data_IF_398310704677
#
_entry.id   IF_398310704677
#
_cell.length_a   1.000
_cell.length_b   1.000
_cell.length_c   1.000
_cell.angle_alpha   90.00
_cell.angle_beta   90.00
_cell.angle_gamma   90.00
#
_symmetry.space_group_name_H-M   'P 1'
#
loop_
_entity.id
_entity.type
_entity.pdbx_description
1 polymer ?
#
# COMPACT_ATOMS: atom_id res chain seq x y z
N UNK A 1 -43.19 -8.98 13.55
CA UNK A 1 -41.82 -8.30 14.24
C UNK A 1 -40.25 -8.83 13.55
N UNK A 2 -40.57 -8.35 12.33
CA UNK A 2 -39.61 -8.47 11.33
C UNK A 2 -38.06 -7.03 11.77
N UNK A 3 -37.11 -7.85 12.41
CA UNK A 3 -35.78 -6.90 12.60
C UNK A 3 -35.35 -6.49 11.19
N UNK A 4 -35.52 -4.68 11.08
CA UNK A 4 -34.39 -4.14 9.73
C UNK A 4 -33.14 -4.35 10.49
N UNK A 5 -32.17 -5.18 9.72
CA UNK A 5 -30.81 -5.41 9.61
C UNK A 5 -30.28 -3.52 9.32
N UNK A 6 -29.08 -3.28 10.50
CA UNK A 6 -28.85 -1.90 10.53
C UNK A 6 -28.39 -1.87 9.19
N UNK A 7 -28.60 -0.62 8.19
CA UNK A 7 -27.64 -0.04 7.08
C UNK A 7 -26.80 0.35 7.81
N UNK A 8 -25.48 -0.06 7.58
CA UNK A 8 -24.02 0.24 7.50
C UNK A 8 -23.71 1.17 6.45
N UNK A 9 -24.20 2.25 6.58
CA UNK A 9 -23.74 3.12 6.05
C UNK A 9 -21.97 3.53 5.71
N UNK A 10 -21.49 2.12 5.66
CA UNK A 10 -19.94 2.25 5.05
C UNK A 10 -19.47 3.28 4.33
N UNK A 11 -18.95 4.30 5.27
CA UNK A 11 -18.56 5.53 4.28
C UNK A 11 -17.11 4.91 3.59
N UNK A 12 -17.70 4.80 2.22
CA UNK A 12 -16.15 3.91 1.43
C UNK A 12 -14.89 4.75 1.80
N UNK A 13 -13.67 4.36 2.53
CA UNK A 13 -12.66 4.86 2.69
C UNK A 13 -12.03 4.60 1.70
N UNK A 14 -11.92 5.82 0.55
CA UNK A 14 -10.86 5.79 -0.13
C UNK A 14 -9.46 6.25 -0.04
N UNK A 15 -8.29 6.39 -0.74
CA UNK A 15 -7.07 6.90 -0.08
C UNK A 15 -7.10 8.38 -0.09
N UNK A 16 -8.29 9.29 -0.28
CA UNK A 16 -8.26 10.62 0.03
C UNK A 16 -9.37 10.63 1.32
N UNK A 17 -9.97 9.92 1.43
CA UNK A 17 -10.46 9.81 2.80
C UNK A 17 -9.72 9.90 4.28
N UNK A 18 -9.08 8.59 4.12
CA UNK A 18 -7.78 7.69 4.86
C UNK A 18 -6.58 9.28 4.89
N UNK A 19 -6.44 9.88 3.73
CA UNK A 19 -5.05 10.54 4.26
C UNK A 19 -5.73 12.12 5.24
N UNK A 20 -6.99 12.25 4.74
CA UNK A 20 -7.64 13.22 5.39
C UNK A 20 -7.83 13.34 6.72
N UNK A 21 -8.54 12.17 7.47
CA UNK A 21 -8.61 11.66 8.13
C UNK A 21 -7.52 11.46 9.30
N UNK A 22 -6.65 11.02 9.02
CA UNK A 22 -5.50 10.63 9.43
C UNK A 22 -4.17 11.43 9.35
N UNK A 23 -4.65 12.77 9.23
CA UNK A 23 -3.42 14.26 8.61
C UNK A 23 -2.16 13.93 7.85
N UNK A 24 -2.48 13.17 7.00
CA UNK A 24 -1.32 12.25 6.09
C UNK A 24 -1.18 13.30 4.78
N UNK A 25 -0.11 13.86 4.28
CA UNK A 25 0.06 14.34 2.49
C UNK A 25 0.45 12.90 2.51
N UNK A 26 -0.38 12.31 1.89
CA UNK A 26 -0.49 11.41 0.23
C UNK A 26 -0.47 11.51 -0.94
N UNK A 27 0.87 11.43 -2.24
CA UNK A 27 1.87 10.32 -2.17
C UNK A 27 2.54 10.91 -0.84
N UNK A 28 3.46 10.29 -0.38
CA UNK A 28 4.55 10.49 0.21
C UNK A 28 5.79 11.16 -0.25
N UNK A 29 6.63 12.33 -0.03
CA UNK A 29 7.59 12.93 -0.52
C UNK A 29 8.70 12.91 0.40
N UNK A 30 8.53 12.79 1.39
CA UNK A 30 9.83 12.25 2.40
C UNK A 30 9.76 11.18 3.45
N UNK A 31 10.97 11.18 4.32
CA UNK A 31 10.87 10.16 5.70
C UNK A 31 10.39 10.43 6.71
N UNK A 32 9.99 12.04 7.16
CA UNK A 32 9.19 12.57 7.91
C UNK A 32 7.53 12.03 7.76
N UNK A 33 7.04 11.65 7.00
CA UNK A 33 5.77 11.28 6.08
C UNK A 33 5.55 9.73 5.93
N UNK A 34 6.76 9.28 5.91
CA UNK A 34 6.28 7.82 6.03
C UNK A 34 6.77 7.30 7.57
N UNK A 35 7.36 8.11 8.33
CA UNK A 35 7.49 8.05 9.60
C UNK A 35 6.42 8.01 10.67
N UNK A 36 5.32 8.99 10.20
CA UNK A 36 3.86 9.63 10.46
C UNK A 36 2.99 7.84 10.03
N UNK A 37 3.07 7.76 8.59
CA UNK A 37 2.21 6.44 8.04
C UNK A 37 2.63 5.28 8.85
N UNK A 38 3.63 5.01 8.91
CA UNK A 38 4.47 3.91 9.94
C UNK A 38 3.51 3.73 11.32
N UNK A 39 3.72 5.24 11.99
CA UNK A 39 3.41 5.17 13.31
C UNK A 39 2.18 5.09 13.47
N UNK A 40 1.33 5.46 12.65
CA UNK A 40 -0.67 5.10 12.39
C UNK A 40 -0.71 4.03 12.13
N UNK A 41 0.19 3.35 11.20
CA UNK A 41 -0.44 1.46 10.90
C UNK A 41 0.20 0.92 12.21
N UNK A 42 0.35 1.29 13.42
CA UNK A 42 0.82 0.35 14.88
C UNK A 42 -0.41 0.34 15.08
N UNK A 43 -1.39 1.19 14.78
CA UNK A 43 -3.25 1.12 15.19
C UNK A 43 -3.71 0.10 14.36
N UNK A 44 -3.86 -0.51 14.80
CA UNK A 44 -5.16 -1.88 13.90
C UNK A 44 -6.28 -1.27 13.47
N UNK A 45 -7.32 -0.49 14.03
CA UNK A 45 -8.32 0.38 13.27
C UNK A 45 -7.96 1.54 12.08
N UNK A 46 -6.57 1.82 12.46
CA UNK A 46 -6.25 2.50 11.37
C UNK A 46 -5.74 1.62 10.10
N UNK A 47 -5.06 0.77 10.22
CA UNK A 47 -4.65 -0.11 9.31
C UNK A 47 -5.53 -0.95 8.51
N UNK A 48 -6.70 -1.40 9.06
CA UNK A 48 -7.59 -2.14 8.39
C UNK A 48 -8.31 -0.64 7.58
N UNK A 49 -8.66 0.54 7.80
CA UNK A 49 -9.17 1.98 7.09
C UNK A 49 -8.11 1.68 6.14
N UNK A 50 -6.27 1.98 6.55
CA UNK A 50 -5.78 1.66 4.95
C UNK A 50 -5.59 0.92 4.39
N UNK A 51 -6.23 -0.85 4.96
CA UNK A 51 -6.32 -1.59 4.08
C UNK A 51 -7.38 -1.57 3.08
N UNK A 52 -8.72 -1.21 3.31
CA UNK A 52 -10.03 -0.75 2.67
C UNK A 52 -9.86 0.23 1.56
N UNK A 53 -8.62 0.88 1.95
CA UNK A 53 -8.37 2.29 1.04
C UNK A 53 -7.56 1.71 0.08
N UNK A 54 -6.60 0.31 0.33
CA UNK A 54 -6.02 -0.20 -0.82
C UNK A 54 -6.53 -1.07 -1.36
N UNK A 55 -7.73 -1.15 -1.12
CA UNK A 55 -9.15 -2.39 -2.22
C UNK A 55 -9.64 -1.53 -2.94
N UNK A 56 -10.14 -0.31 -2.41
CA UNK A 56 -10.50 0.43 -4.03
C UNK A 56 -9.27 1.12 -4.86
N UNK A 57 -7.72 0.77 -4.86
CA UNK A 57 -7.25 0.87 -5.90
C UNK A 57 -7.09 -0.22 -6.68
N UNK A 58 -7.35 -1.45 -6.21
CA UNK A 58 -7.11 -3.12 -5.98
C UNK A 58 -7.79 -3.39 -7.49
N UNK A 59 -7.63 -3.65 -8.67
CA UNK A 59 -8.42 -4.32 -9.71
C UNK A 59 -8.13 -5.99 -10.01
N UNK A 60 -9.19 -6.51 -9.71
CA UNK A 60 -9.41 -8.07 -9.15
C UNK A 60 -8.65 -8.92 -10.92
N UNK A 61 -9.22 -7.96 -12.18
CA UNK A 61 -8.17 -8.91 -13.18
C UNK A 61 -6.87 -7.88 -13.29
N UNK A 62 -6.24 -7.49 -12.65
CA UNK A 62 -5.05 -7.01 -12.58
C UNK A 62 -3.80 -8.01 -12.04
N UNK A 63 -2.80 -7.89 -12.99
CA UNK A 63 -1.53 -8.23 -12.49
C UNK A 63 -0.65 -7.72 -10.70
N UNK A 64 -0.50 -8.63 -10.09
CA UNK A 64 0.19 -8.40 -8.79
C UNK A 64 0.89 -7.00 -9.40
N UNK A 65 2.07 -7.17 -10.30
CA UNK A 65 2.88 -5.97 -10.93
C UNK A 65 2.55 -4.64 -10.87
N UNK A 66 1.22 -4.36 -11.85
CA UNK A 66 0.12 -3.58 -11.71
C UNK A 66 -0.53 -2.94 -10.81
N UNK A 67 -1.00 -3.93 -9.72
CA UNK A 67 -1.80 -3.63 -8.61
C UNK A 67 -0.91 -3.30 -7.92
N UNK A 68 0.28 -3.26 -7.53
CA UNK A 68 1.43 -2.86 -6.87
C UNK A 68 1.93 -1.52 -7.22
N UNK A 69 1.79 -1.54 -8.59
CA UNK A 69 2.20 0.17 -9.26
C UNK A 69 0.98 0.75 -9.08
N UNK A 70 -0.06 0.73 -8.91
CA UNK A 70 -1.13 1.97 -8.30
C UNK A 70 -1.01 2.40 -7.17
N UNK A 71 -1.16 1.10 -6.33
CA UNK A 71 -0.59 1.13 -4.87
C UNK A 71 0.12 2.21 -4.59
N UNK A 72 1.53 1.67 -5.26
CA UNK A 72 2.37 2.88 -4.71
C UNK A 72 2.30 4.49 -5.53
N UNK A 73 1.88 4.30 -6.58
CA UNK A 73 1.84 5.46 -7.28
C UNK A 73 0.73 6.50 -6.49
N UNK A 74 0.29 5.79 -5.41
CA UNK A 74 -0.68 6.52 -4.80
C UNK A 74 -0.37 6.83 -3.21
N UNK A 75 0.32 5.97 -2.61
CA UNK A 75 0.89 5.88 -1.36
C UNK A 75 3.01 6.73 -1.20
N UNK A 76 3.23 6.33 -2.52
CA UNK A 76 4.83 7.22 -2.58
C UNK A 76 4.65 8.03 -4.14
N UNK A 77 5.21 9.14 -4.02
CA UNK A 77 5.97 10.03 -4.94
C UNK A 77 6.82 9.68 -5.86
N UNK A 78 6.85 9.70 -7.14
CA UNK A 78 7.74 8.94 -7.56
C UNK A 78 9.14 9.86 -7.36
N UNK A 79 9.74 10.36 -7.13
CA UNK A 79 10.91 11.41 -6.73
C UNK A 79 11.40 10.42 -5.43
N UNK A 80 10.31 10.30 -4.42
CA UNK A 80 10.42 9.80 -2.95
C UNK A 80 11.02 8.13 -3.37
N UNK A 81 9.89 7.54 -4.21
CA UNK A 81 10.37 6.26 -4.79
C UNK A 81 12.04 5.67 -5.56
N UNK A 82 12.23 6.90 -5.97
CA UNK A 82 13.80 6.54 -6.51
C UNK A 82 14.86 7.02 -5.58
N UNK A 83 14.29 7.08 -4.73
CA UNK A 83 15.64 7.14 -3.51
C UNK A 83 15.58 5.82 -2.87
N UNK A 84 15.09 4.48 -3.35
CA UNK A 84 15.02 3.59 -3.02
C UNK A 84 15.03 2.15 -3.80
N UNK A 85 15.74 1.48 -3.16
CA UNK A 85 15.97 0.29 -4.12
C UNK A 85 15.41 -0.93 -3.47
N UNK A 86 14.71 -2.06 -4.04
CA UNK A 86 13.75 -3.29 -3.84
C UNK A 86 14.19 -4.13 -2.34
N UNK A 87 15.77 -4.41 -2.56
CA UNK A 87 16.43 -5.46 -1.93
C UNK A 87 17.63 -5.38 -1.71
N UNK A 88 18.39 -4.79 -2.05
CA UNK A 88 20.16 -4.54 -2.26
C UNK A 88 20.59 -3.26 -2.11
N UNK A 89 21.42 -2.95 -1.27
CA UNK A 89 22.09 -1.65 -1.01
C UNK A 89 22.61 -0.73 -2.22
N UNK A 90 22.25 -0.09 -2.68
CA UNK A 90 23.19 0.79 -3.82
C UNK A 90 23.26 2.77 -3.17
N UNK A 91 24.39 2.92 -3.46
CA UNK A 91 24.78 4.12 -3.00
C UNK A 91 23.87 5.04 -3.21
N UNK A 92 23.76 5.86 -2.10
CA UNK A 92 22.27 6.72 -1.84
C UNK A 92 20.74 6.50 -1.63
N UNK A 93 20.79 5.39 -1.41
CA UNK A 93 19.38 4.74 -1.97
C UNK A 93 19.26 3.67 -0.49
N UNK A 94 17.99 3.31 -0.31
CA UNK A 94 17.39 2.76 0.86
C UNK A 94 16.72 1.84 0.48
N UNK A 95 16.96 0.77 1.54
CA UNK A 95 15.99 -0.79 1.40
C UNK A 95 14.62 -0.30 1.32
N UNK A 96 13.70 -0.73 0.65
CA UNK A 96 12.58 -0.59 0.76
C UNK A 96 11.88 -1.95 1.42
N UNK A 97 11.80 -2.74 1.17
CA UNK A 97 12.05 -4.25 2.37
C UNK A 97 12.28 -3.96 3.41
N UNK A 98 12.96 -3.02 3.70
CA UNK A 98 13.52 -3.03 5.55
C UNK A 98 12.81 -1.83 5.81
N UNK A 99 11.13 -1.19 5.15
CA UNK A 99 10.34 -0.18 5.55
C UNK A 99 9.20 -1.30 6.08
N UNK A 100 8.56 -0.61 7.35
CA UNK A 100 7.14 -0.80 7.77
C UNK A 100 6.19 -1.27 6.72
N UNK A 101 6.05 0.06 5.95
CA UNK A 101 5.01 -0.32 4.72
C UNK A 101 5.59 -0.93 3.94
N UNK A 102 6.21 -1.57 3.80
CA UNK A 102 6.77 -2.86 2.91
C UNK A 102 5.83 -4.09 3.30
N UNK A 103 6.27 -4.01 5.18
CA UNK A 103 5.44 -5.03 5.77
C UNK A 103 4.10 -5.21 5.23
N UNK A 104 3.52 -4.18 5.42
CA UNK A 104 1.89 -3.83 5.90
C UNK A 104 1.61 -4.07 3.90
N UNK A 105 2.29 -3.57 3.40
CA UNK A 105 2.06 -3.79 1.63
C UNK A 105 2.00 -5.53 1.45
N UNK A 106 3.11 -6.13 1.97
CA UNK A 106 2.96 -7.67 1.61
C UNK A 106 1.65 -7.94 2.39
N UNK A 107 1.42 -7.91 3.49
CA UNK A 107 0.10 -8.11 4.55
C UNK A 107 -1.32 -8.31 3.35
N UNK A 108 -1.25 -6.80 3.01
CA UNK A 108 -2.58 -6.36 2.34
C UNK A 108 -2.56 -7.60 1.24
N UNK A 109 -1.32 -7.24 0.18
CA UNK A 109 -1.74 -8.79 -0.78
C UNK A 109 -1.80 -9.53 -0.81
N UNK A 110 -1.14 -10.60 0.54
CA UNK A 110 -1.34 -11.77 0.71
C UNK A 110 -2.92 -12.05 1.39
N UNK A 111 -3.04 -11.23 1.81
CA UNK A 111 -4.44 -11.40 2.38
C UNK A 111 -5.83 -11.44 1.51
N UNK A 112 -5.28 -10.44 0.32
CA UNK A 112 -6.34 -10.24 -0.74
C UNK A 112 -6.37 -11.44 -1.50
N UNK A 113 -4.74 -11.77 -1.93
CA UNK A 113 -5.01 -12.94 -2.44
C UNK A 113 -5.58 -14.53 -1.78
N UNK A 114 -5.47 -14.53 -0.09
CA UNK A 114 -5.81 -15.76 -0.03
C UNK A 114 -7.41 -15.32 0.55
N UNK A 115 -7.61 -14.78 0.39
CA UNK A 115 -9.14 -14.44 -0.04
C UNK A 115 -9.92 -14.74 -1.27
N UNK A 116 -9.55 -14.56 -2.08
CA UNK A 116 -9.52 -15.38 -3.63
C UNK A 116 -8.98 -16.64 -3.87
N UNK A 117 -8.75 -17.29 -2.15
CA UNK A 117 -8.30 -18.76 -2.89
C UNK A 117 -7.49 -19.00 -3.22
N UNK A 118 -6.26 -17.86 -3.65
CA UNK A 118 -4.87 -18.15 -4.09
C UNK A 118 -3.96 -17.82 -2.76
N UNK A 119 -2.73 -17.85 -3.51
CA UNK A 119 -1.54 -17.94 -2.61
C UNK A 119 -0.82 -17.38 -3.44
N UNK A 120 -0.15 -16.15 -2.46
CA UNK A 120 0.99 -15.44 -2.24
C UNK A 120 2.04 -14.95 -1.68
N UNK A 121 3.40 -15.99 -1.91
CA UNK A 121 4.38 -15.44 -1.46
C UNK A 121 4.95 -13.86 -1.16
N UNK A 122 5.73 -14.33 0.09
CA UNK A 122 6.73 -12.95 0.05
C UNK A 122 7.85 -12.82 -1.45
N UNK A 123 8.26 -13.94 -1.77
CA UNK A 123 8.92 -13.92 -3.34
C UNK A 123 8.13 -13.82 -4.34
N UNK A 124 7.04 -13.61 -4.72
CA UNK A 124 6.16 -13.34 -5.93
C UNK A 124 6.05 -12.10 -5.71
N UNK A 125 5.57 -11.28 -4.27
CA UNK A 125 5.58 -9.98 -4.20
C UNK A 125 7.05 -9.26 -4.28
N UNK A 126 8.52 -10.01 -3.80
CA UNK A 126 9.20 -9.02 -4.06
C UNK A 126 9.71 -9.12 -5.41
N UNK A 127 9.53 -9.95 -6.42
CA UNK A 127 9.91 -10.42 -7.46
C UNK A 127 8.85 -9.42 -8.24
N UNK A 128 7.42 -8.67 -7.98
CA UNK A 128 6.70 -8.08 -8.85
C UNK A 128 7.13 -6.56 -8.14
N UNK A 129 7.57 -6.25 -7.00
CA UNK A 129 8.36 -5.21 -6.77
C UNK A 129 9.74 -4.96 -7.08
N UNK A 130 10.27 -5.67 -7.53
CA UNK A 130 11.76 -5.23 -8.49
C UNK A 130 11.27 -5.01 -9.73
N UNK A 131 10.05 -5.09 -10.15
CA UNK A 131 10.19 -4.69 -11.36
C UNK A 131 9.06 -3.63 -11.42
N UNK A 132 8.65 -2.97 -10.71
CA UNK A 132 7.87 -1.68 -9.99
C UNK A 132 8.44 -0.56 -9.36
N UNK A 133 9.46 -1.00 -8.69
CA UNK A 133 10.06 0.12 -7.89
C UNK A 133 11.18 0.58 -8.76
N UNK A 134 12.34 0.26 -9.93
CA UNK A 134 13.07 0.56 -10.62
C UNK A 134 12.59 1.53 -11.59
N UNK A 135 11.25 1.05 -12.04
CA UNK A 135 10.53 1.93 -13.26
C UNK A 135 9.76 2.83 -12.67
N UNK A 136 9.99 3.50 -11.49
CA UNK A 136 9.27 4.51 -10.83
C UNK A 136 9.64 5.84 -11.67
N UNK A 137 10.94 6.29 -12.03
CA UNK A 137 11.00 7.11 -12.80
C UNK A 137 9.91 7.44 -14.04
N UNK A 138 9.29 6.12 -14.68
CA UNK A 138 8.49 5.99 -16.19
C UNK A 138 6.54 6.61 -15.22
N UNK A 139 6.43 6.61 -13.94
CA UNK A 139 5.27 7.12 -13.05
C UNK A 139 4.97 8.79 -13.59
N UNK A 140 3.93 8.54 -13.91
CA UNK A 140 2.82 9.65 -14.33
C UNK A 140 2.16 10.61 -13.08
#
# INVERSE_FOLDING_TARGET
MGKQSPNFVGTVVNIETFKEKHGLDLPLVNCEDLDKLNNNLNDLDVRQEFFNALLNIYSESGSLSSNLTHVLQKVIDKNFAKKYTCTRQVENKSIFKNTRLYSHLLTFFTNKYASEGRTLTEKDFLHSLKTVLPNAKDWK
#
